data_IF_811811720218
#
_entry.id   IF_811811720218
#
_cell.length_a   1.000
_cell.length_b   1.000
_cell.length_c   1.000
_cell.angle_alpha   90.00
_cell.angle_beta   90.00
_cell.angle_gamma   90.00
#
_symmetry.space_group_name_H-M   'P 1'
#
loop_
_entity.id
_entity.type
_entity.pdbx_description
1 polymer ?
#
# COMPACT_ATOMS: atom_id res chain seq x y z
N UNK A 1 -24.71 14.23 13.56
CA UNK A 1 -24.78 13.72 14.74
C UNK A 1 -25.78 12.54 15.16
N UNK A 2 -26.26 11.75 13.43
CA UNK A 2 -27.27 10.92 13.61
C UNK A 2 -26.81 9.62 13.71
N UNK A 3 -25.61 9.05 14.30
CA UNK A 3 -25.37 7.41 14.79
C UNK A 3 -25.13 7.42 16.54
N UNK A 4 -24.36 8.11 17.03
CA UNK A 4 -24.50 8.14 18.35
C UNK A 4 -25.88 7.23 19.56
N UNK A 5 -26.89 8.42 18.93
CA UNK A 5 -28.37 8.41 19.37
C UNK A 5 -28.86 7.07 19.16
N UNK A 6 -29.00 6.40 18.05
CA UNK A 6 -29.37 5.06 17.92
C UNK A 6 -28.77 4.21 18.17
N UNK A 7 -27.00 4.32 19.02
CA UNK A 7 -27.11 3.59 19.64
C UNK A 7 -26.81 3.56 21.10
N UNK A 8 -28.08 4.44 21.74
CA UNK A 8 -28.44 4.89 22.79
C UNK A 8 -27.72 5.32 23.78
N UNK A 9 -26.37 6.01 23.24
CA UNK A 9 -25.74 6.67 24.13
C UNK A 9 -25.95 8.48 24.54
N UNK A 10 -26.11 9.17 25.67
CA UNK A 10 -26.20 10.07 26.33
C UNK A 10 -24.85 11.23 26.01
N UNK A 11 -25.19 12.41 25.66
CA UNK A 11 -25.00 13.11 25.51
C UNK A 11 -23.58 13.15 26.38
N UNK A 12 -23.46 12.85 27.78
CA UNK A 12 -22.77 12.51 29.06
C UNK A 12 -21.63 11.45 28.60
N UNK A 13 -22.65 10.00 28.20
CA UNK A 13 -21.66 9.14 27.56
C UNK A 13 -20.39 9.42 26.55
N UNK A 14 -21.01 10.26 25.46
CA UNK A 14 -20.15 10.92 24.56
C UNK A 14 -18.72 11.79 25.10
N UNK A 15 -19.43 13.05 26.07
CA UNK A 15 -18.45 13.85 27.13
C UNK A 15 -17.26 12.72 27.23
N UNK A 16 -17.89 12.08 28.63
CA UNK A 16 -16.58 10.60 28.99
C UNK A 16 -16.48 10.23 28.39
N UNK A 17 -16.96 9.52 27.19
CA UNK A 17 -15.66 9.15 25.83
C UNK A 17 -14.38 9.42 25.45
N UNK A 18 -14.86 10.63 25.08
CA UNK A 18 -13.90 12.22 24.30
C UNK A 18 -12.67 12.41 25.43
N UNK A 19 -13.20 12.56 27.25
CA UNK A 19 -12.42 12.97 27.93
C UNK A 19 -11.70 11.68 28.49
N UNK A 20 -11.90 10.76 28.36
CA UNK A 20 -10.84 8.87 28.56
C UNK A 20 -10.54 9.14 27.51
N UNK A 21 -10.45 9.48 26.50
CA UNK A 21 -9.26 9.91 25.24
C UNK A 21 -8.35 10.81 25.13
N UNK A 22 -9.30 11.46 25.67
CA UNK A 22 -8.49 13.25 25.39
C UNK A 22 -6.87 13.28 25.91
N UNK A 23 -6.43 12.63 27.10
CA UNK A 23 -5.71 12.26 27.66
C UNK A 23 -5.01 11.23 27.00
N UNK A 24 -5.27 10.26 26.27
CA UNK A 24 -4.50 9.27 26.07
C UNK A 24 -3.54 9.70 24.59
N UNK A 25 -4.13 11.12 24.19
CA UNK A 25 -3.59 11.34 23.04
C UNK A 25 -3.95 10.56 21.95
N UNK A 26 -5.23 10.13 21.78
CA UNK A 26 -5.75 9.30 20.55
C UNK A 26 -4.78 9.82 19.36
N UNK A 27 -3.88 8.97 18.43
CA UNK A 27 -3.24 9.33 17.22
C UNK A 27 -3.84 9.43 16.37
N UNK A 28 -5.49 8.69 16.31
CA UNK A 28 -6.52 9.06 15.56
C UNK A 28 -6.59 10.99 14.97
N UNK A 29 -5.98 11.86 15.41
CA UNK A 29 -5.64 13.28 14.95
C UNK A 29 -4.19 13.67 14.73
N UNK A 30 -3.34 12.79 14.44
CA UNK A 30 -2.08 12.80 13.78
C UNK A 30 -2.65 12.76 12.25
N UNK A 31 -1.91 13.67 11.20
CA UNK A 31 -2.25 13.34 10.30
C UNK A 31 -1.81 12.30 9.49
N UNK A 32 -2.03 11.64 8.24
CA UNK A 32 -2.05 10.77 7.70
C UNK A 32 -0.62 10.02 7.45
N UNK A 33 0.04 8.77 8.60
CA UNK A 33 1.12 8.18 9.32
C UNK A 33 1.65 8.69 7.63
N UNK A 34 2.84 8.91 7.39
CA UNK A 34 4.00 8.85 6.14
C UNK A 34 4.34 7.36 6.27
N UNK A 35 4.25 6.73 4.52
CA UNK A 35 4.96 5.41 4.23
C UNK A 35 5.95 5.86 2.74
N UNK A 36 6.51 4.78 2.76
CA UNK A 36 7.56 5.04 1.67
C UNK A 36 7.27 3.79 0.75
N UNK A 37 6.77 4.32 -0.26
CA UNK A 37 6.59 2.84 -1.30
C UNK A 37 7.47 2.57 -2.19
N UNK A 38 8.18 1.97 -2.25
CA UNK A 38 9.57 1.40 -3.14
C UNK A 38 8.68 0.60 -4.36
N UNK A 39 8.92 1.22 -5.79
CA UNK A 39 8.99 -0.03 -6.47
C UNK A 39 9.56 0.40 -8.31
N UNK A 40 9.83 -0.51 -8.82
CA UNK A 40 10.94 -0.79 -10.02
C UNK A 40 10.54 -0.06 -10.98
N UNK A 41 8.81 0.58 -11.40
CA UNK A 41 8.53 1.31 -12.21
C UNK A 41 7.27 2.67 -11.59
N UNK A 42 7.55 4.02 -12.45
CA UNK A 42 6.24 4.90 -11.93
C UNK A 42 5.14 4.07 -12.11
N UNK A 43 4.40 3.36 -13.62
CA UNK A 43 3.56 2.89 -13.08
C UNK A 43 2.73 1.83 -11.90
N UNK A 44 3.82 1.13 -11.52
CA UNK A 44 3.37 0.42 -10.15
C UNK A 44 3.38 1.42 -8.99
N UNK A 45 4.61 2.23 -8.94
CA UNK A 45 4.33 3.46 -8.06
C UNK A 45 2.89 4.22 -7.92
N UNK A 46 2.85 4.63 -8.87
CA UNK A 46 1.28 5.53 -9.35
C UNK A 46 0.07 4.28 -9.18
N UNK A 47 0.27 3.17 -9.30
CA UNK A 47 -1.08 2.16 -9.02
C UNK A 47 -1.06 1.80 -7.72
N UNK A 48 -0.19 1.40 -6.84
CA UNK A 48 0.08 0.86 -5.55
C UNK A 48 0.04 1.82 -4.41
N UNK A 49 0.47 3.40 -4.83
CA UNK A 49 0.32 4.22 -4.19
C UNK A 49 -1.26 5.02 -3.75
N UNK A 50 -1.59 4.76 -4.87
CA UNK A 50 -3.81 5.11 -5.12
C UNK A 50 -3.67 4.07 -4.08
N UNK A 51 -3.39 3.04 -4.43
CA UNK A 51 -4.51 1.63 -3.79
C UNK A 51 -4.12 1.84 -2.64
N UNK A 52 -2.80 2.33 -1.69
CA UNK A 52 -2.54 2.62 -0.45
C UNK A 52 -3.22 3.45 0.62
N UNK A 53 -3.26 4.85 -0.35
CA UNK A 53 -4.22 6.40 -0.28
C UNK A 53 -5.21 5.92 0.37
N UNK A 54 -6.10 5.46 -0.66
CA UNK A 54 -7.83 5.19 -0.83
C UNK A 54 -7.99 4.00 0.36
N UNK A 55 -7.34 2.85 0.56
CA UNK A 55 -7.76 2.30 1.67
C UNK A 55 -7.46 2.42 3.04
N UNK A 56 -6.01 2.65 3.42
CA UNK A 56 -5.60 3.26 4.61
C UNK A 56 -5.73 4.46 4.61
N UNK A 57 -5.62 5.52 5.84
CA UNK A 57 -4.95 7.06 6.04
C UNK A 57 -3.50 6.85 6.73
N UNK A 58 -2.97 6.98 5.45
CA UNK A 58 -1.94 6.95 4.90
C UNK A 58 -1.54 8.12 4.19
N UNK A 59 0.00 8.51 4.01
CA UNK A 59 0.83 9.64 2.91
C UNK A 59 1.37 8.86 2.59
N UNK A 60 1.44 8.75 0.91
CA UNK A 60 2.58 7.79 0.54
C UNK A 60 3.85 8.74 -0.45
N UNK A 61 4.99 8.85 0.11
CA UNK A 61 6.16 8.55 -0.79
C UNK A 61 6.69 7.87 -1.49
N UNK A 62 6.84 8.41 -2.56
CA UNK A 62 7.01 7.43 -3.98
C UNK A 62 8.95 7.71 -4.17
N UNK A 63 8.74 6.31 -4.16
CA UNK A 63 10.56 6.25 -4.80
C UNK A 63 10.82 5.13 -5.64
N UNK A 64 11.46 5.30 -6.91
CA UNK A 64 12.05 4.14 -7.24
C UNK A 64 13.04 4.02 -7.10
N UNK A 65 13.15 2.29 -6.80
CA UNK A 65 14.09 1.21 -6.56
C UNK A 65 15.57 1.78 -6.44
N UNK A 66 15.59 1.91 -8.20
CA UNK A 66 16.71 2.28 -8.75
C UNK A 66 17.54 4.13 -7.68
N UNK A 67 16.49 5.01 -7.26
CA UNK A 67 16.79 5.49 -6.45
C UNK A 67 17.35 5.84 -4.73
N UNK A 68 16.56 4.47 -4.40
CA UNK A 68 16.09 4.17 -3.37
C UNK A 68 17.52 4.61 -2.25
N UNK A 69 19.09 3.97 -2.74
CA UNK A 69 19.59 4.28 -2.04
C UNK A 69 20.10 5.97 -2.09
N UNK A 70 19.64 6.41 -2.81
CA UNK A 70 20.11 8.26 -2.93
C UNK A 70 18.74 8.78 -1.74
N UNK A 71 17.85 8.42 -1.76
CA UNK A 71 17.16 8.65 -0.85
C UNK A 71 17.58 8.25 0.55
N UNK A 72 17.99 7.08 0.92
CA UNK A 72 18.22 6.17 2.05
C UNK A 72 19.78 7.37 2.67
N UNK A 73 20.66 7.49 1.82
CA UNK A 73 21.61 8.53 2.14
C UNK A 73 21.74 10.09 2.72
N UNK A 74 20.34 10.19 2.86
CA UNK A 74 19.93 11.55 2.92
C UNK A 74 19.39 11.60 4.55
N UNK A 75 19.82 12.50 5.12
CA UNK A 75 19.81 12.89 6.44
C UNK A 75 18.03 13.16 6.40
N UNK A 76 17.11 12.13 7.08
CA UNK A 76 15.97 12.26 7.09
C UNK A 76 16.03 12.44 9.08
N UNK A 77 14.81 13.31 9.44
CA UNK A 77 13.97 13.12 10.37
C UNK A 77 13.91 11.68 10.73
N UNK A 78 14.31 10.89 12.49
CA UNK A 78 13.89 9.84 12.78
C UNK A 78 12.18 9.71 12.67
N UNK A 79 11.88 8.78 12.40
CA UNK A 79 10.51 8.51 12.38
C UNK A 79 9.83 9.10 10.80
N UNK A 80 10.59 9.74 10.28
CA UNK A 80 10.14 10.21 8.55
C UNK A 80 9.17 8.81 7.95
N UNK A 81 9.67 8.10 8.19
CA UNK A 81 8.37 6.73 7.46
C UNK A 81 8.26 5.89 8.82
N UNK A 82 6.83 5.93 8.67
CA UNK A 82 6.48 4.44 9.58
C UNK A 82 6.47 3.30 8.98
N UNK A 83 6.67 2.88 7.97
CA UNK A 83 7.37 1.66 7.36
C UNK A 83 7.68 1.83 5.69
N UNK A 84 8.48 1.09 5.26
CA UNK A 84 8.55 1.03 3.68
C UNK A 84 7.43 0.00 3.17
N UNK A 85 7.15 0.30 1.84
CA UNK A 85 5.98 -0.86 1.36
C UNK A 85 6.57 -1.22 -0.05
N UNK A 86 6.39 -2.58 -0.42
CA UNK A 86 7.18 -2.36 -1.51
C UNK A 86 6.55 -4.50 -2.37
N UNK A 87 6.45 -4.13 -3.76
CA UNK A 87 6.08 -5.76 -3.96
C UNK A 87 6.83 -6.87 -3.53
N UNK A 88 6.25 -8.30 -3.10
CA UNK A 88 7.48 -9.08 -2.55
C UNK A 88 8.33 -9.69 -3.65
N UNK A 89 8.11 -8.97 -4.69
CA UNK A 89 9.45 -9.41 -5.86
C UNK A 89 10.71 -8.73 -5.14
N UNK A 90 10.67 -7.63 -4.49
CA UNK A 90 11.62 -6.40 -4.38
C UNK A 90 11.86 -6.39 -3.04
N UNK A 91 11.12 -7.33 -1.84
CA UNK A 91 11.22 -7.37 -0.86
C UNK A 91 12.50 -7.63 -0.54
N UNK A 92 13.61 -8.40 -0.93
CA UNK A 92 14.71 -8.35 0.22
C UNK A 92 15.83 -7.41 -0.47
N UNK A 93 15.35 -6.93 -2.13
CA UNK A 93 16.41 -5.86 -2.23
C UNK A 93 15.93 -4.71 -1.44
N UNK A 94 15.07 -4.09 -1.08
CA UNK A 94 14.17 -3.32 -0.23
C UNK A 94 14.92 -3.51 0.77
N UNK A 95 14.72 -4.05 1.73
CA UNK A 95 15.50 -4.45 3.08
C UNK A 95 17.05 -4.16 3.13
N UNK A 96 17.60 -4.45 2.30
CA UNK A 96 19.25 -4.65 1.90
C UNK A 96 19.60 -3.28 1.80
N UNK A 97 18.48 -2.25 0.92
CA UNK A 97 18.99 -1.27 0.87
C UNK A 97 18.77 0.13 2.07
N UNK A 98 17.68 -0.39 2.94
CA UNK A 98 17.42 0.20 4.32
C UNK A 98 17.92 -0.49 5.68
N UNK A 99 18.86 -1.23 5.30
CA UNK A 99 19.32 -1.90 6.37
C UNK A 99 19.93 -0.83 7.50
N UNK A 100 20.02 -1.23 8.82
CA UNK A 100 20.65 0.02 10.03
C UNK A 100 19.71 1.27 10.16
N UNK A 101 18.30 1.34 9.49
CA UNK A 101 17.16 2.45 9.50
C UNK A 101 16.45 2.72 10.37
N UNK A 102 15.87 1.29 10.79
CA UNK A 102 15.20 1.30 11.54
C UNK A 102 13.86 1.37 11.18
N UNK A 103 13.67 1.38 9.84
CA UNK A 103 12.44 1.46 8.74
C UNK A 103 11.66 -0.10 8.58
N UNK A 104 10.67 -0.36 9.14
CA UNK A 104 10.15 -1.71 8.66
C UNK A 104 9.66 -1.72 7.54
N UNK A 105 9.93 -3.11 6.83
CA UNK A 105 9.62 -3.62 5.20
C UNK A 105 8.39 -3.86 4.99
N UNK A 106 7.67 -3.87 4.48
CA UNK A 106 6.03 -4.55 4.02
C UNK A 106 6.12 -5.15 2.71
N UNK A 107 5.82 -5.80 2.36
CA UNK A 107 5.79 -6.70 1.29
C UNK A 107 3.90 -6.75 0.96
N UNK A 108 3.98 -6.08 -0.48
CA UNK A 108 2.56 -6.16 -1.25
C UNK A 108 2.70 -7.56 -1.92
N UNK A 109 1.47 -8.24 -1.52
CA UNK A 109 1.09 -9.22 -3.08
C UNK A 109 -0.27 -8.83 -3.85
N UNK A 110 0.83 -8.44 -4.65
CA UNK A 110 0.00 -8.11 -5.81
C UNK A 110 -1.25 -9.29 -6.12
N UNK A 111 -2.28 -9.00 -5.61
CA UNK A 111 -3.36 -10.55 -5.94
C UNK A 111 -3.61 -10.08 -7.14
N UNK A 112 -3.64 -11.37 -8.05
CA UNK A 112 -4.23 -11.14 -9.62
C UNK A 112 -5.75 -10.56 -9.03
N UNK A 113 -5.66 -9.55 -10.07
CA UNK A 113 -6.71 -9.15 -9.98
C UNK A 113 -8.12 -9.61 -9.85
N UNK A 114 -9.02 -10.07 -9.37
CA UNK A 114 -10.32 -10.86 -9.50
C UNK A 114 -10.98 -10.74 -10.74
N UNK A 115 -10.94 -9.60 -10.67
CA UNK A 115 -11.88 -8.22 -11.92
C UNK A 115 -11.02 -8.56 -13.23
N UNK A 116 -9.80 -8.67 -13.01
CA UNK A 116 -9.52 -9.09 -14.43
C UNK A 116 -9.38 -10.61 -15.21
N UNK A 117 -9.64 -11.62 -14.09
CA UNK A 117 -9.61 -12.61 -14.26
C UNK A 117 -11.74 -12.90 -14.92
N UNK A 118 -11.94 -11.97 -14.08
CA UNK A 118 -13.37 -12.22 -14.54
C UNK A 118 -14.05 -11.68 -15.75
N UNK A 119 -13.28 -10.73 -15.90
CA UNK A 119 -13.41 -10.07 -17.60
C UNK A 119 -12.86 -10.86 -18.45
N UNK A 120 -11.94 -11.57 -18.22
CA UNK A 120 -11.16 -12.40 -19.35
C UNK A 120 -12.05 -13.50 -19.49
N UNK A 121 -12.55 -14.45 -18.53
CA UNK A 121 -13.59 -15.70 -18.17
C UNK A 121 -14.72 -15.19 -19.37
N UNK A 122 -15.61 -13.73 -19.35
CA UNK A 122 -16.45 -13.10 -20.28
C UNK A 122 -16.21 -13.30 -21.42
N UNK A 123 -15.06 -13.36 -21.81
CA UNK A 123 -14.59 -13.24 -23.07
C UNK A 123 -15.01 -14.43 -24.02
N UNK A 124 -15.55 -14.09 -25.35
CA UNK A 124 -15.64 -15.78 -26.02
C UNK A 124 -14.66 -16.47 -26.27
N UNK A 125 -15.26 -17.54 -26.56
CA UNK A 125 -14.28 -18.48 -26.57
C UNK A 125 -13.22 -18.35 -28.05
N UNK A 126 -12.32 -18.27 -27.83
CA UNK A 126 -11.83 -18.15 -29.31
C UNK A 126 -10.74 -16.82 -29.03
N UNK A 127 -11.17 -15.90 -28.43
CA UNK A 127 -10.56 -14.68 -28.03
C UNK A 127 -9.28 -14.56 -27.76
N UNK A 128 -8.41 -13.86 -29.06
CA UNK A 128 -6.99 -13.90 -29.19
C UNK A 128 -6.88 -12.54 -27.76
N UNK A 129 -5.64 -12.97 -26.54
CA UNK A 129 -5.69 -12.36 -25.16
C UNK A 129 -4.62 -11.93 -25.56
N UNK A 130 -4.11 -10.77 -25.63
CA UNK A 130 -2.47 -10.31 -25.66
C UNK A 130 -1.71 -10.44 -24.21
N UNK A 131 -0.44 -10.48 -24.01
CA UNK A 131 0.33 -10.49 -22.46
C UNK A 131 1.41 -9.86 -22.71
N UNK A 132 1.09 -8.65 -21.94
CA UNK A 132 2.85 -7.42 -22.34
C UNK A 132 2.82 -7.95 -20.64
N UNK A 133 3.89 -7.74 -20.36
CA UNK A 133 4.47 -7.47 -18.95
C UNK A 133 6.32 -6.54 -19.03
N UNK A 134 7.07 -6.23 -18.21
CA UNK A 134 8.10 -5.65 -18.19
C UNK A 134 8.86 -6.82 -18.33
N UNK A 135 8.66 -8.32 -17.55
CA UNK A 135 9.37 -8.95 -17.92
C UNK A 135 9.13 -10.40 -18.49
N UNK A 136 9.93 -10.92 -19.02
CA UNK A 136 9.42 -11.90 -20.06
C UNK A 136 8.91 -13.31 -19.19
N UNK A 137 9.41 -13.58 -17.64
CA UNK A 137 9.05 -14.22 -16.59
C UNK A 137 7.55 -14.26 -16.42
N UNK A 138 7.87 -12.75 -16.03
CA UNK A 138 6.36 -12.33 -15.76
C UNK A 138 4.95 -12.67 -16.67
N UNK A 139 5.39 -12.23 -17.81
CA UNK A 139 4.24 -12.36 -18.68
C UNK A 139 3.91 -14.03 -19.54
N UNK A 140 5.34 -15.08 -18.68
CA UNK A 140 4.55 -16.46 -19.00
C UNK A 140 3.94 -16.70 -18.20
N UNK A 141 4.67 -16.40 -16.75
CA UNK A 141 2.92 -16.65 -15.10
C UNK A 141 1.89 -16.41 -15.61
N UNK A 142 1.62 -14.88 -16.15
CA UNK A 142 0.57 -14.32 -16.60
C UNK A 142 -0.40 -15.44 -17.80
N UNK A 143 0.22 -15.63 -18.58
CA UNK A 143 -0.39 -16.74 -19.61
C UNK A 143 -0.62 -17.78 -18.90
N UNK A 144 0.01 -18.12 -18.59
CA UNK A 144 -0.50 -19.71 -17.55
C UNK A 144 -1.82 -19.41 -16.68
N UNK A 145 -1.35 -17.94 -15.72
CA UNK A 145 -2.90 -17.98 -15.09
C UNK A 145 -3.90 -17.69 -16.10
N UNK A 146 -3.88 -17.17 -16.79
CA UNK A 146 -5.21 -16.71 -17.77
C UNK A 146 -5.85 -17.97 -18.69
N UNK A 147 -4.63 -18.69 -18.79
CA UNK A 147 -4.97 -20.26 -19.95
C UNK A 147 -5.38 -21.64 -18.74
N UNK A 148 -5.45 -21.17 -17.35
CA UNK A 148 -5.97 -22.55 -17.14
C UNK A 148 -7.47 -22.18 -16.51
#
# INVERSE_FOLDING_TARGET
>A
MIRAAALGLTPDDMALGVLSVAGTGLPAVRGAVAVLLVECSPPELDFFGRELEAQLPVRVDKVLLRDLATVARRPAPAGQWAAAVTSFAHLPEVERRLDGRGIPVIALLAEAHLETLHRLAQLPSGTRVGVVAAAVETAHSLEHSIAA
#
